data_IF_035444199661
#
_entry.id   IF_035444199661
#
_cell.length_a   1.000
_cell.length_b   1.000
_cell.length_c   1.000
_cell.angle_alpha   90.00
_cell.angle_beta   90.00
_cell.angle_gamma   90.00
#
_symmetry.space_group_name_H-M   'P 1'
#
loop_
_entity.id
_entity.type
_entity.pdbx_description
1 polymer ?
#
# COMPACT_ATOMS: atom_id res chain seq x y z
N UNK A 1 19.01 -46.72 33.11
CA UNK A 1 18.87 -45.79 32.83
C UNK A 1 18.87 -45.10 31.65
N UNK A 2 19.77 -46.34 30.86
CA UNK A 2 19.50 -45.32 28.95
C UNK A 2 18.52 -45.48 28.61
N UNK A 3 17.30 -46.73 28.88
CA UNK A 3 16.25 -46.81 28.07
C UNK A 3 15.47 -46.05 28.16
N UNK A 4 15.30 -45.24 29.25
CA UNK A 4 14.32 -44.23 30.31
C UNK A 4 15.20 -42.93 29.53
N UNK A 5 16.02 -42.73 28.89
CA UNK A 5 16.55 -41.55 28.53
C UNK A 5 16.47 -41.65 27.07
N UNK A 6 16.13 -42.86 26.04
CA UNK A 6 15.45 -42.78 25.22
C UNK A 6 13.69 -42.69 24.49
N UNK A 7 13.24 -43.52 26.07
CA UNK A 7 12.08 -43.15 25.74
C UNK A 7 11.64 -41.78 25.95
N UNK A 8 12.15 -41.02 26.70
CA UNK A 8 11.90 -39.73 27.40
C UNK A 8 12.03 -38.75 25.89
N UNK A 9 13.33 -38.89 25.22
CA UNK A 9 13.74 -37.94 24.09
C UNK A 9 12.80 -38.36 22.58
N UNK A 10 12.38 -39.65 22.47
CA UNK A 10 11.39 -39.67 21.74
C UNK A 10 10.19 -39.18 21.61
N UNK A 11 9.94 -39.05 23.43
CA UNK A 11 8.18 -38.50 23.56
C UNK A 11 8.53 -36.68 23.29
N UNK A 12 9.80 -36.53 23.62
CA UNK A 12 9.80 -34.86 23.32
C UNK A 12 10.01 -34.73 21.94
N UNK A 13 10.45 -35.28 20.93
CA UNK A 13 10.20 -35.39 19.90
C UNK A 13 9.04 -35.53 19.27
N UNK A 14 8.11 -36.22 19.61
CA UNK A 14 6.51 -35.63 19.68
C UNK A 14 5.86 -34.50 20.17
N UNK A 15 6.27 -33.78 21.04
CA UNK A 15 5.88 -32.84 21.74
C UNK A 15 5.94 -31.35 20.79
N UNK A 16 7.18 -31.65 20.04
CA UNK A 16 7.59 -30.28 18.69
C UNK A 16 6.71 -30.09 17.40
N UNK A 17 5.34 -30.04 17.61
CA UNK A 17 4.60 -29.33 17.27
C UNK A 17 5.20 -28.10 16.41
N UNK A 18 5.12 -28.31 15.09
CA UNK A 18 6.09 -26.95 14.34
C UNK A 18 4.28 -26.03 14.45
N UNK A 19 4.53 -25.07 15.37
CA UNK A 19 4.12 -24.05 15.81
C UNK A 19 4.45 -23.50 14.25
N UNK A 20 3.67 -22.94 13.32
CA UNK A 20 3.62 -22.17 12.32
C UNK A 20 3.17 -21.02 13.14
N UNK A 21 4.40 -20.07 13.24
CA UNK A 21 4.25 -18.65 13.83
C UNK A 21 3.50 -17.97 12.71
N UNK A 22 2.04 -17.57 12.65
CA UNK A 22 1.80 -16.21 11.96
C UNK A 22 2.09 -14.74 11.74
N UNK A 23 2.94 -14.36 10.23
CA UNK A 23 4.19 -13.71 10.43
C UNK A 23 2.97 -12.61 10.98
N UNK A 24 3.62 -11.97 11.97
CA UNK A 24 3.26 -10.44 12.38
C UNK A 24 3.52 -9.31 11.66
N UNK A 25 2.75 -8.77 10.65
CA UNK A 25 3.07 -7.72 9.85
C UNK A 25 2.58 -6.31 10.80
N UNK A 26 3.48 -5.97 12.08
CA UNK A 26 2.63 -5.02 13.02
C UNK A 26 2.14 -3.54 12.08
N UNK A 27 3.07 -2.63 12.92
CA UNK A 27 3.06 -1.24 12.64
C UNK A 27 3.50 -1.11 11.20
N UNK A 28 3.24 -1.00 9.90
CA UNK A 28 3.76 0.17 8.78
C UNK A 28 2.82 1.15 8.61
N UNK A 29 3.38 2.36 9.47
CA UNK A 29 2.60 3.68 8.81
C UNK A 29 3.35 3.66 7.08
N UNK A 30 2.05 4.62 6.66
CA UNK A 30 2.27 4.60 4.99
C UNK A 30 2.58 6.30 4.95
N UNK A 31 3.13 6.45 3.99
CA UNK A 31 3.28 8.14 3.35
C UNK A 31 2.47 7.90 1.44
N UNK A 32 1.45 9.07 2.29
CA UNK A 32 1.00 9.42 1.27
C UNK A 32 0.88 10.83 0.46
N UNK A 33 1.74 10.35 -0.89
CA UNK A 33 1.89 11.82 -1.60
C UNK A 33 1.34 12.43 -2.55
N UNK A 34 0.36 13.34 -2.29
CA UNK A 34 -0.24 14.17 -3.23
C UNK A 34 0.39 15.09 -4.26
N UNK A 35 0.58 15.22 -5.09
CA UNK A 35 1.17 15.48 -6.59
C UNK A 35 -0.18 16.21 -7.71
N UNK A 36 0.42 17.42 -8.02
CA UNK A 36 -0.47 17.85 -9.31
C UNK A 36 0.81 18.01 -9.96
N UNK A 37 0.86 18.52 -11.67
CA UNK A 37 0.98 18.18 -12.60
C UNK A 37 1.44 19.77 -12.49
N UNK A 38 2.58 20.50 -13.21
CA UNK A 38 3.02 21.94 -13.40
C UNK A 38 1.80 22.61 -13.72
N UNK A 39 1.43 22.06 -15.33
CA UNK A 39 0.22 22.61 -15.65
C UNK A 39 -1.56 22.40 -15.36
N UNK A 40 -1.61 21.93 -14.52
CA UNK A 40 -3.17 21.71 -13.44
C UNK A 40 -2.86 22.05 -11.70
N UNK A 41 -3.82 22.44 -11.52
CA UNK A 41 -4.38 22.89 -10.29
C UNK A 41 -4.96 22.62 -9.38
N UNK A 42 -5.84 21.79 -10.55
CA UNK A 42 -6.60 20.63 -9.99
C UNK A 42 -6.60 20.24 -8.75
N UNK A 43 -7.27 20.08 -7.43
CA UNK A 43 -7.29 19.43 -6.41
C UNK A 43 -8.34 18.56 -5.73
N UNK A 44 -9.18 17.29 -6.31
CA UNK A 44 -10.29 16.68 -6.00
C UNK A 44 -10.67 16.81 -4.41
N UNK A 45 -10.05 17.00 -3.71
CA UNK A 45 -10.39 17.00 -1.96
C UNK A 45 -9.37 17.78 -1.50
N UNK A 46 -8.98 18.36 -0.19
CA UNK A 46 -7.90 19.15 0.78
C UNK A 46 -7.13 17.73 0.93
N UNK A 47 -5.73 17.72 1.41
CA UNK A 47 -5.08 17.60 1.96
C UNK A 47 -5.27 16.49 3.25
N UNK A 48 -6.39 17.92 4.01
CA UNK A 48 -6.59 17.04 5.03
C UNK A 48 -7.77 16.31 5.40
N UNK A 49 -8.89 15.95 4.19
CA UNK A 49 -9.41 15.33 3.95
C UNK A 49 -9.04 13.60 3.76
N UNK A 50 -7.85 14.04 2.93
CA UNK A 50 -6.87 12.92 2.85
C UNK A 50 -6.44 12.15 4.13
N UNK A 51 -5.81 13.12 4.90
CA UNK A 51 -5.23 12.51 6.32
C UNK A 51 -6.38 12.08 7.05
N UNK A 52 -8.07 12.39 7.32
CA UNK A 52 -8.81 12.09 7.60
C UNK A 52 -9.51 10.41 7.01
N UNK A 53 -9.53 10.63 6.33
CA UNK A 53 -9.45 9.56 5.47
C UNK A 53 -8.70 8.04 5.79
N UNK A 54 -7.36 8.72 5.28
CA UNK A 54 -6.11 7.69 6.05
C UNK A 54 -6.29 7.40 7.90
N UNK A 55 -6.36 7.58 8.66
CA UNK A 55 -5.52 7.65 9.62
C UNK A 55 -6.31 8.82 10.66
N UNK A 56 -7.93 9.25 10.13
CA UNK A 56 -8.75 10.47 11.16
C UNK A 56 -9.36 9.76 12.58
N UNK A 57 -8.15 8.60 13.17
CA UNK A 57 -8.15 8.75 14.78
C UNK A 57 -9.17 7.63 14.65
N UNK A 58 -10.50 8.38 15.79
CA UNK A 58 -11.07 7.23 16.07
C UNK A 58 -12.85 7.12 15.23
N UNK A 59 -12.64 7.61 14.32
CA UNK A 59 -13.55 7.15 12.97
C UNK A 59 -13.03 5.78 12.36
N UNK A 60 -14.69 5.13 12.56
CA UNK A 60 -14.31 3.46 11.86
C UNK A 60 -14.40 2.92 10.23
N UNK A 61 -14.48 4.38 9.53
CA UNK A 61 -14.62 4.44 8.16
C UNK A 61 -13.37 4.66 7.79
N UNK A 62 -12.57 4.45 8.62
CA UNK A 62 -10.80 4.94 7.98
C UNK A 62 -10.19 3.65 7.44
N UNK A 63 -8.99 4.07 6.50
CA UNK A 63 -8.51 3.01 6.06
C UNK A 63 -7.88 2.20 6.90
N UNK A 64 -6.86 3.18 8.07
CA UNK A 64 -6.68 2.08 9.14
C UNK A 64 -7.44 1.58 9.86
N UNK A 65 -8.91 1.56 10.13
CA UNK A 65 -9.61 1.25 10.77
C UNK A 65 -10.02 -0.33 10.29
N UNK A 66 -10.41 -0.30 8.89
CA UNK A 66 -10.44 -0.84 7.75
C UNK A 66 -9.13 -2.24 7.81
N UNK A 67 -7.83 -1.88 7.64
CA UNK A 67 -6.80 -2.85 7.79
C UNK A 67 -6.51 -3.19 9.48
N UNK A 68 -7.11 -3.07 10.27
CA UNK A 68 -7.03 -3.03 11.74
C UNK A 68 -8.36 -4.06 11.75
N UNK A 69 -9.34 -3.71 11.84
CA UNK A 69 -10.16 -4.91 11.07
C UNK A 69 -9.95 -6.31 10.71
N UNK A 70 -9.85 -6.55 9.45
CA UNK A 70 -9.77 -6.94 8.59
C UNK A 70 -8.41 -8.50 9.02
N UNK A 71 -7.45 -7.57 10.08
CA UNK A 71 -6.34 -8.22 10.00
C UNK A 71 -6.40 -9.05 11.36
N UNK A 72 -8.12 -8.70 12.16
CA UNK A 72 -7.57 -8.99 13.76
C UNK A 72 -6.86 -8.17 14.52
N UNK A 73 -6.55 -6.66 14.24
CA UNK A 73 -5.41 -6.16 15.02
C UNK A 73 -4.40 -6.29 15.17
N UNK A 74 -3.69 -7.93 13.98
CA UNK A 74 -2.65 -7.97 13.52
C UNK A 74 -1.85 -7.06 12.83
N UNK A 75 -2.24 -6.26 12.12
CA UNK A 75 -1.85 -5.34 10.99
C UNK A 75 -2.50 -3.59 11.38
N UNK A 76 -1.40 -2.84 11.41
CA UNK A 76 -2.43 -1.47 11.21
C UNK A 76 -1.10 -0.65 11.02
N UNK A 77 -1.57 1.01 9.61
CA UNK A 77 -1.45 1.78 9.26
C UNK A 77 -1.35 2.71 10.26
N UNK A 78 -1.00 3.09 11.49
CA UNK A 78 -1.35 3.89 11.94
C UNK A 78 -0.11 4.88 11.92
N UNK A 79 0.33 5.96 12.01
CA UNK A 79 0.69 6.96 12.28
C UNK A 79 1.08 7.68 10.69
N UNK A 80 0.44 6.57 9.52
CA UNK A 80 0.22 7.18 8.17
C UNK A 80 0.52 8.95 7.79
N UNK A 81 1.03 8.74 7.65
CA UNK A 81 1.42 10.52 6.72
C UNK A 81 0.54 11.25 5.68
N UNK A 82 0.24 12.09 5.20
CA UNK A 82 -0.50 12.83 4.16
C UNK A 82 0.58 13.87 3.90
N UNK A 83 0.95 14.29 2.59
CA UNK A 83 1.57 15.15 2.50
C UNK A 83 0.70 16.28 1.77
N UNK A 84 0.76 17.56 1.73
CA UNK A 84 0.60 18.85 1.19
C UNK A 84 0.34 18.34 -0.36
N UNK A 85 -0.27 18.98 -1.34
CA UNK A 85 -0.69 19.06 -2.84
C UNK A 85 0.82 19.53 -2.74
N UNK A 86 1.61 18.55 -3.45
CA UNK A 86 3.21 19.03 -4.04
C UNK A 86 3.02 19.26 -5.77
N UNK A 87 3.69 20.38 -6.24
CA UNK A 87 3.43 20.78 -7.52
C UNK A 87 4.95 20.15 -8.05
N UNK A 88 4.74 19.32 -9.41
CA UNK A 88 5.71 18.35 -10.10
C UNK A 88 6.27 19.56 -11.02
N UNK A 89 7.70 19.35 -11.28
CA UNK A 89 7.93 20.30 -12.50
C UNK A 89 7.64 19.88 -13.66
N UNK A 90 6.93 18.96 -13.85
CA UNK A 90 6.51 18.06 -14.97
C UNK A 90 4.96 18.21 -15.46
N UNK A 91 4.39 18.35 -16.77
CA UNK A 91 3.49 18.05 -16.94
C UNK A 91 2.62 16.71 -17.36
N UNK A 92 1.56 16.15 -17.64
CA UNK A 92 1.15 14.78 -17.47
C UNK A 92 1.59 14.36 -18.55
N UNK A 93 1.88 15.19 -19.64
CA UNK A 93 2.41 14.19 -21.01
C UNK A 93 3.84 14.08 -20.84
N UNK A 94 4.67 15.02 -20.36
CA UNK A 94 5.99 14.41 -19.73
C UNK A 94 5.97 13.41 -18.88
N UNK A 95 5.59 13.07 -18.11
CA UNK A 95 4.95 12.09 -16.95
C UNK A 95 4.99 10.88 -17.92
N UNK A 96 3.92 10.46 -18.46
CA UNK A 96 3.77 9.80 -19.33
C UNK A 96 4.56 9.13 -20.73
N UNK A 97 5.36 10.70 -21.23
CA UNK A 97 6.56 10.17 -22.00
C UNK A 97 7.52 9.35 -21.58
N UNK A 98 7.95 9.71 -20.26
CA UNK A 98 9.18 8.87 -19.27
C UNK A 98 8.94 7.52 -18.50
N UNK A 99 7.17 7.65 -18.49
CA UNK A 99 6.68 6.64 -18.04
C UNK A 99 7.07 5.16 -19.24
N UNK A 100 6.61 5.79 -20.18
CA UNK A 100 6.63 4.80 -21.66
C UNK A 100 8.23 4.54 -22.15
N UNK A 101 8.88 5.52 -21.87
CA UNK A 101 10.44 5.12 -22.64
C UNK A 101 11.08 4.78 -21.55
N UNK A 102 11.05 5.09 -20.48
CA UNK A 102 12.00 4.13 -19.50
C UNK A 102 12.14 2.84 -19.62
N UNK A 103 13.06 1.98 -19.87
CA UNK A 103 13.05 1.02 -20.06
C UNK A 103 12.94 0.15 -18.90
N UNK A 104 13.56 0.78 -17.45
CA UNK A 104 13.09 -0.41 -16.41
C UNK A 104 11.72 -0.48 -15.93
N UNK A 105 10.56 0.80 -15.91
CA UNK A 105 9.58 0.60 -15.72
C UNK A 105 8.74 -0.13 -16.95
N UNK A 106 9.25 -0.35 -17.58
CA UNK A 106 8.73 -1.60 -18.91
C UNK A 106 8.86 -3.10 -18.34
N UNK A 107 10.19 -3.34 -17.43
CA UNK A 107 10.01 -4.89 -17.10
C UNK A 107 8.88 -5.18 -16.87
N UNK A 108 8.83 -6.68 -16.72
CA UNK A 108 7.92 -7.96 -17.19
C UNK A 108 7.48 -7.32 -15.46
N UNK A 109 7.64 -7.36 -14.42
CA UNK A 109 7.52 -7.11 -12.64
C UNK A 109 6.49 -5.32 -13.18
N UNK A 110 6.85 -4.47 -13.83
CA UNK A 110 6.13 -2.89 -13.14
C UNK A 110 5.52 -3.12 -14.67
N UNK A 111 5.13 -3.75 -15.31
CA UNK A 111 4.46 -3.79 -16.86
C UNK A 111 3.16 -3.36 -16.06
N UNK A 112 2.28 -3.69 -15.24
CA UNK A 112 0.87 -3.84 -14.30
C UNK A 112 0.68 -2.58 -14.15
N UNK A 113 1.83 -1.50 -14.05
CA UNK A 113 1.17 -0.14 -13.60
C UNK A 113 1.30 1.06 -14.51
N UNK A 114 2.41 0.47 -15.42
CA UNK A 114 2.63 1.41 -17.34
C UNK A 114 1.34 1.15 -17.27
N UNK A 115 0.48 0.11 -17.65
CA UNK A 115 -0.56 -0.24 -18.60
C UNK A 115 -2.02 0.77 -17.58
N UNK A 116 -2.01 0.68 -16.55
CA UNK A 116 -3.51 0.86 -16.04
C UNK A 116 -3.36 2.33 -15.88
N UNK A 117 -2.11 3.13 -16.02
CA UNK A 117 -1.63 4.85 -16.53
C UNK A 117 -2.34 4.78 -17.83
N UNK A 118 -2.38 4.16 -18.89
CA UNK A 118 -3.15 4.48 -20.20
C UNK A 118 -4.17 4.10 -20.02
N UNK A 119 -4.44 3.01 -18.81
CA UNK A 119 -6.25 3.12 -19.18
C UNK A 119 -7.01 4.09 -17.99
N UNK A 120 -6.31 3.99 -17.50
CA UNK A 120 -6.78 5.82 -16.78
C UNK A 120 -7.42 7.13 -17.78
N UNK A 121 -6.28 6.75 -18.66
CA UNK A 121 -6.56 8.46 -19.40
C UNK A 121 -7.47 8.38 -20.28
N UNK A 122 -7.94 7.19 -20.78
CA UNK A 122 -9.12 6.83 -21.84
C UNK A 122 -10.49 6.96 -21.21
N UNK A 123 -10.72 6.61 -19.79
CA UNK A 123 -11.30 7.03 -19.00
C UNK A 123 -11.82 8.73 -18.78
N UNK A 124 -10.76 9.18 -18.80
CA UNK A 124 -10.93 10.49 -18.53
C UNK A 124 -10.87 11.52 -19.63
N UNK A 125 -10.67 11.29 -21.08
CA UNK A 125 -11.34 11.39 -22.20
C UNK A 125 -12.66 11.32 -21.92
N UNK A 126 -13.38 10.31 -22.32
CA UNK A 126 -14.28 10.06 -22.50
C UNK A 126 -15.50 10.86 -21.84
N UNK A 127 -14.91 10.80 -20.61
CA UNK A 127 -15.74 11.45 -19.27
C UNK A 127 -15.72 13.30 -19.68
N UNK A 128 -14.80 13.80 -20.61
CA UNK A 128 -14.82 15.36 -21.05
C UNK A 128 -15.60 15.54 -22.23
N UNK A 129 -15.88 14.36 -22.72
CA UNK A 129 -16.66 14.66 -24.29
C UNK A 129 -18.32 14.23 -24.12
N UNK A 130 -18.62 14.35 -22.98
CA UNK A 130 -20.13 13.88 -22.87
C UNK A 130 -20.48 14.65 -21.91
#
# INVERSE_FOLDING_TARGET
MIVGLIALAGLLQLLTSQVAAIPRRGNEPWSLILCKFKDSDFEPRSAEWFAEWISGGNNPDTIESYFSSVSNAVYTIKGSNVTKWLRLPWSRREVLRMAVMDPRLQSERERPFAVRLKALEFHTTVDRDS
#
